data_IF_133652689686
#
_entry.id   IF_133652689686
#
_cell.length_a   1.000
_cell.length_b   1.000
_cell.length_c   1.000
_cell.angle_alpha   90.00
_cell.angle_beta   90.00
_cell.angle_gamma   90.00
#
_symmetry.space_group_name_H-M   'P 1'
#
loop_
_entity.id
_entity.type
_entity.pdbx_description
1 polymer ?
#
# COMPACT_ATOMS: atom_id res chain seq x y z
N UNK A 1 -10.29 -1.68 -0.97
CA UNK A 1 -9.37 -1.71 0.47
C UNK A 1 -9.38 -0.41 0.75
N UNK A 2 -9.95 0.06 2.19
CA UNK A 2 -9.73 1.01 2.39
C UNK A 2 -8.84 1.81 3.24
N UNK A 3 -8.06 3.15 2.86
CA UNK A 3 -7.01 3.30 3.65
C UNK A 3 -6.83 4.72 4.56
N UNK A 4 -6.03 4.20 5.88
CA UNK A 4 -5.90 4.99 6.60
C UNK A 4 -4.87 5.00 7.50
N UNK A 5 -4.75 5.80 8.60
CA UNK A 5 -3.44 6.10 8.82
C UNK A 5 -3.43 5.78 10.70
N UNK A 6 -2.46 5.50 11.53
CA UNK A 6 -2.80 5.79 12.75
C UNK A 6 -3.23 7.32 13.37
N UNK A 7 -2.91 7.33 14.66
CA UNK A 7 -3.40 9.11 14.72
C UNK A 7 -2.62 10.16 15.03
N UNK A 8 -2.99 11.15 14.64
CA UNK A 8 -2.24 12.04 14.62
C UNK A 8 -0.71 12.31 13.15
N UNK A 9 -1.28 11.92 12.06
CA UNK A 9 -0.21 11.42 10.88
C UNK A 9 0.52 12.84 10.57
N UNK A 10 1.73 12.80 10.14
CA UNK A 10 2.21 13.65 9.57
C UNK A 10 1.88 13.81 7.91
N UNK A 11 2.05 14.96 7.54
CA UNK A 11 2.16 15.10 5.58
C UNK A 11 2.71 14.49 4.87
N UNK A 12 3.47 13.69 5.21
CA UNK A 12 4.34 12.82 4.71
C UNK A 12 3.51 11.79 4.60
N UNK A 13 3.10 11.15 6.02
CA UNK A 13 1.66 9.71 5.92
C UNK A 13 0.68 9.88 5.06
N UNK A 14 0.27 11.45 5.24
CA UNK A 14 -1.26 11.59 4.47
C UNK A 14 -0.61 11.50 2.77
N UNK A 15 0.65 12.04 2.88
CA UNK A 15 0.19 11.90 0.76
C UNK A 15 0.86 10.48 0.61
N UNK A 16 1.77 10.01 1.29
CA UNK A 16 1.49 8.06 1.09
C UNK A 16 0.44 7.63 1.16
N UNK A 17 -0.28 7.74 1.89
CA UNK A 17 -1.86 7.36 1.78
C UNK A 17 -2.95 7.85 0.70
N UNK A 18 -2.58 8.85 0.05
CA UNK A 18 -3.00 9.36 -0.90
C UNK A 18 -2.40 9.01 -2.05
N UNK A 19 -1.08 8.44 -2.11
CA UNK A 19 -0.49 8.07 -3.63
C UNK A 19 -0.87 7.05 -3.24
N UNK A 20 -1.49 5.70 -2.38
CA UNK A 20 -1.55 4.37 -2.61
C UNK A 20 -3.06 4.37 -2.92
N UNK A 21 -3.96 5.28 -2.62
CA UNK A 21 -5.17 5.63 -2.88
C UNK A 21 -5.44 6.10 -4.02
N UNK A 22 -4.83 6.56 -4.95
CA UNK A 22 -4.64 6.73 -6.54
C UNK A 22 -4.16 5.32 -7.06
N UNK A 23 -3.27 5.04 -6.87
CA UNK A 23 -2.92 3.60 -7.31
C UNK A 23 -3.74 2.36 -7.69
N UNK A 24 -4.45 2.50 -6.45
CA UNK A 24 -5.46 1.53 -6.22
C UNK A 24 -6.84 1.85 -6.41
N UNK A 25 -7.37 2.99 -7.05
CA UNK A 25 -8.49 3.68 -7.24
C UNK A 25 -9.28 3.73 -5.96
N UNK A 26 -9.35 3.28 -4.51
CA UNK A 26 -9.69 3.15 -3.47
C UNK A 26 -9.89 4.58 -2.16
N UNK A 27 -10.78 3.96 -1.32
CA UNK A 27 -11.15 5.33 -0.26
C UNK A 27 -9.73 5.22 0.84
N UNK A 28 -9.23 6.77 0.58
CA UNK A 28 -9.06 6.76 1.59
C UNK A 28 -9.44 8.42 3.09
N UNK A 29 -9.49 7.83 3.89
CA UNK A 29 -10.42 8.18 5.17
C UNK A 29 -9.28 8.58 6.35
N UNK A 30 -9.02 10.00 6.85
CA UNK A 30 -8.46 10.93 7.80
C UNK A 30 -9.20 9.86 8.81
N UNK A 31 -7.80 9.32 9.69
CA UNK A 31 -8.21 8.94 11.02
C UNK A 31 -8.75 9.50 12.19
N UNK A 32 -8.58 10.74 12.02
CA UNK A 32 -9.17 11.94 13.87
C UNK A 32 -8.68 10.78 14.64
N UNK A 33 -10.29 10.95 15.44
CA UNK A 33 -10.35 10.18 16.75
C UNK A 33 -10.70 8.95 16.60
N UNK A 34 -10.88 8.26 15.69
CA UNK A 34 -11.73 6.90 15.47
C UNK A 34 -10.07 5.77 15.95
N UNK A 35 -11.27 5.20 16.75
CA UNK A 35 -10.61 3.93 17.38
C UNK A 35 -10.36 2.67 16.20
N UNK A 36 -10.10 1.54 16.06
CA UNK A 36 -10.08 0.47 14.94
C UNK A 36 -11.29 -0.33 14.88
N UNK A 37 -11.97 -0.02 15.34
CA UNK A 37 -13.45 -0.46 15.57
C UNK A 37 -14.37 0.58 14.66
N UNK A 38 -13.80 1.64 14.84
CA UNK A 38 -14.91 2.58 13.91
C UNK A 38 -14.00 2.76 12.68
N UNK A 39 -13.17 2.25 12.95
CA UNK A 39 -12.39 2.08 10.81
C UNK A 39 -12.96 0.75 10.18
N UNK A 40 -12.91 -0.42 11.08
CA UNK A 40 -13.64 -1.07 10.78
C UNK A 40 -15.09 -1.27 10.13
N UNK A 41 -15.72 -0.09 10.55
CA UNK A 41 -17.42 0.23 10.18
C UNK A 41 -17.26 1.03 9.35
N UNK A 42 -16.05 1.94 9.14
CA UNK A 42 -16.53 3.08 8.41
C UNK A 42 -16.17 1.80 6.84
N UNK A 43 -15.13 1.12 6.78
CA UNK A 43 -15.01 -0.09 5.83
C UNK A 43 -16.08 -0.72 5.46
N UNK A 44 -16.85 -1.29 6.31
CA UNK A 44 -18.33 -1.85 6.05
C UNK A 44 -19.12 -0.57 5.14
N UNK A 45 -19.18 0.40 6.36
CA UNK A 45 -20.17 1.77 5.40
C UNK A 45 -19.70 1.52 3.52
N UNK A 46 -18.41 1.53 3.54
CA UNK A 46 -17.90 2.01 2.13
C UNK A 46 -17.81 0.64 1.13
N UNK A 47 -18.72 -0.33 1.56
CA UNK A 47 -18.23 -1.79 0.87
C UNK A 47 -16.69 -2.40 0.80
N UNK A 48 -16.37 -1.82 1.37
CA UNK A 48 -14.88 -2.46 1.39
C UNK A 48 -14.49 -3.79 1.95
N UNK A 49 -13.96 -4.74 1.08
CA UNK A 49 -13.18 -5.78 2.11
C UNK A 49 -12.03 -5.56 3.17
N UNK A 50 -11.13 -5.52 2.69
CA UNK A 50 -10.05 -4.75 3.68
C UNK A 50 -10.05 -3.17 4.14
N UNK A 51 -8.95 -3.43 4.82
CA UNK A 51 -8.39 -2.03 5.85
C UNK A 51 -7.12 -2.29 5.98
N UNK A 52 -6.16 -1.33 5.78
CA UNK A 52 -4.91 -0.91 5.45
C UNK A 52 -4.75 0.32 6.19
N UNK A 53 -3.81 0.00 7.56
CA UNK A 53 -3.22 1.60 8.25
C UNK A 53 -1.82 1.54 8.13
N UNK A 54 -1.69 2.84 7.97
CA UNK A 54 -0.32 3.34 8.40
C UNK A 54 0.46 3.91 9.29
N UNK A 55 1.28 2.95 9.96
CA UNK A 55 1.86 3.99 11.21
C UNK A 55 3.34 4.59 10.70
N UNK A 56 3.37 5.39 11.81
CA UNK A 56 4.69 6.34 11.49
C UNK A 56 5.40 5.90 12.65
N UNK A 57 6.64 6.59 12.45
CA UNK A 57 7.70 6.96 13.62
C UNK A 57 8.47 7.90 12.91
N UNK A 58 8.81 9.21 13.74
CA UNK A 58 9.26 10.52 13.40
C UNK A 58 8.43 10.78 12.47
N UNK A 59 7.65 11.01 12.28
CA UNK A 59 6.70 11.40 11.04
C UNK A 59 7.08 10.60 9.58
N UNK A 60 7.50 9.59 9.49
CA UNK A 60 7.86 8.54 8.13
C UNK A 60 6.76 7.27 8.49
N UNK A 61 6.17 6.63 7.05
CA UNK A 61 5.35 5.56 7.77
C UNK A 61 6.60 4.63 7.57
N UNK A 62 6.11 4.09 8.64
CA UNK A 62 7.49 2.78 9.04
C UNK A 62 6.50 1.41 9.26
N UNK A 63 5.77 1.40 8.96
CA UNK A 63 4.58 0.08 9.21
C UNK A 63 3.43 0.05 8.48
N UNK A 64 2.85 -0.75 7.83
CA UNK A 64 1.65 -1.14 7.17
C UNK A 64 0.85 -2.77 7.42
N UNK A 65 -0.04 -2.12 8.10
CA UNK A 65 -1.01 -3.51 8.19
C UNK A 65 -2.27 -3.33 7.80
N UNK A 66 -2.38 -4.65 6.99
CA UNK A 66 -3.61 -4.86 6.07
C UNK A 66 -4.54 -5.83 7.10
N UNK A 67 -5.63 -5.58 6.94
CA UNK A 67 -6.96 -6.58 7.65
C UNK A 67 -7.83 -6.51 7.03
N UNK A 68 -8.79 -7.76 7.26
CA UNK A 68 -9.89 -8.21 6.85
C UNK A 68 -10.91 -7.16 7.31
N UNK A 69 -11.94 -6.90 6.80
CA UNK A 69 -13.11 -5.64 7.40
C UNK A 69 -13.80 -6.14 8.71
N UNK A 70 -13.69 -7.76 8.92
CA UNK A 70 -13.52 -8.10 9.88
C UNK A 70 -12.63 -7.98 11.11
N UNK A 71 -11.33 -7.25 11.13
CA UNK A 71 -10.26 -7.06 11.80
C UNK A 71 -9.01 -8.06 12.03
N UNK A 72 -9.43 -9.33 11.39
CA UNK A 72 -8.69 -10.14 11.32
C UNK A 72 -7.01 -9.45 10.46
N UNK A 73 -5.59 -9.79 10.97
CA UNK A 73 -4.81 -9.19 10.56
C UNK A 73 -4.38 -10.50 9.58
N UNK A 74 -4.26 -9.49 8.43
CA UNK A 74 -3.72 -10.57 6.70
C UNK A 74 -2.25 -10.43 6.63
N UNK A 75 -1.58 -9.03 6.72
CA UNK A 75 -0.04 -8.73 6.60
C UNK A 75 0.41 -7.52 7.28
N UNK A 76 1.50 -7.79 8.00
CA UNK A 76 2.53 -6.51 8.52
C UNK A 76 3.27 -6.63 7.64
N UNK A 77 3.77 -5.37 7.45
CA UNK A 77 5.15 -4.85 7.00
C UNK A 77 6.07 -4.02 7.81
N UNK A 78 6.86 -3.85 7.29
CA UNK A 78 7.79 -2.81 8.35
C UNK A 78 8.54 -2.04 6.67
N UNK A 79 8.37 -0.83 6.98
CA UNK A 79 8.83 0.10 5.45
C UNK A 79 9.62 1.24 5.65
N UNK A 80 10.03 1.70 4.48
CA UNK A 80 10.45 2.64 4.58
C UNK A 80 10.12 3.04 2.85
N UNK A 81 9.75 4.36 2.93
CA UNK A 81 9.04 5.21 1.39
C UNK A 81 9.37 6.15 0.92
N UNK A 82 9.18 6.52 -0.36
CA UNK A 82 9.21 7.57 -0.87
C UNK A 82 8.02 7.92 -1.48
N UNK A 83 7.61 9.12 -1.16
CA UNK A 83 6.60 9.14 -1.60
C UNK A 83 6.42 10.37 -3.01
N UNK A 84 5.47 10.26 -3.57
CA UNK A 84 5.25 11.37 -4.70
C UNK A 84 4.77 12.36 -4.63
N UNK A 85 4.93 13.76 -5.39
CA UNK A 85 4.23 15.00 -5.52
C UNK A 85 3.78 14.96 -6.51
N UNK A 86 4.47 14.08 -7.46
CA UNK A 86 3.57 14.62 -8.85
C UNK A 86 2.31 13.29 -9.13
N UNK A 87 1.87 14.07 -10.56
CA UNK A 87 0.80 12.49 -10.78
C UNK A 87 1.10 11.39 -11.43
N UNK A 88 0.71 10.59 -10.47
CA UNK A 88 0.98 9.29 -10.59
C UNK A 88 0.86 8.50 -12.25
N UNK A 89 -0.72 8.94 -12.68
CA UNK A 89 -0.70 8.81 -14.11
C UNK A 89 -0.73 6.94 -14.17
N UNK A 90 -1.18 6.31 -13.26
CA UNK A 90 -1.72 4.59 -13.00
C UNK A 90 -3.11 4.67 -13.51
N UNK A 91 -3.67 3.78 -14.25
CA UNK A 91 -5.25 3.26 -14.42
C UNK A 91 -5.32 2.23 -13.55
N UNK A 92 -6.09 2.42 -12.19
CA UNK A 92 -6.28 1.44 -11.18
C UNK A 92 -6.74 0.27 -11.59
N UNK A 93 -7.68 0.16 -12.66
CA UNK A 93 -8.78 -0.81 -13.60
C UNK A 93 -7.91 -1.79 -14.48
N UNK A 94 -6.66 -1.51 -14.86
CA UNK A 94 -5.95 -2.47 -15.82
C UNK A 94 -4.12 -2.77 -14.87
N UNK A 95 -3.99 -2.30 -13.28
CA UNK A 95 -2.79 -2.61 -12.47
C UNK A 95 -2.61 -4.23 -12.20
N UNK A 96 -1.60 -4.58 -12.71
CA UNK A 96 -1.27 -5.92 -12.10
C UNK A 96 -0.14 -6.05 -11.45
N UNK A 97 0.30 -6.52 -10.52
CA UNK A 97 1.02 -7.58 -9.81
C UNK A 97 1.94 -8.20 -10.82
N UNK A 98 3.30 -7.81 -10.25
CA UNK A 98 4.44 -8.51 -10.66
C UNK A 98 5.49 -9.08 -10.02
N UNK A 99 5.34 -10.15 -8.80
CA UNK A 99 6.15 -10.19 -8.01
C UNK A 99 7.24 -11.22 -7.86
N UNK A 100 8.25 -11.03 -7.29
CA UNK A 100 9.34 -12.00 -7.71
C UNK A 100 9.81 -12.24 -5.89
N UNK A 101 8.88 -11.87 -5.13
CA UNK A 101 9.16 -12.65 -3.46
C UNK A 101 7.81 -13.29 -3.12
N UNK A 102 7.60 -14.29 -3.13
CA UNK A 102 6.77 -14.97 -3.02
C UNK A 102 6.10 -15.08 -1.39
N UNK A 103 6.94 -14.57 -0.58
CA UNK A 103 5.86 -14.28 0.54
C UNK A 103 4.90 -13.13 0.40
N UNK A 104 5.63 -11.95 -0.58
CA UNK A 104 4.20 -10.88 -0.49
C UNK A 104 3.18 -10.77 -1.95
N UNK A 105 3.00 -12.44 -2.38
CA UNK A 105 2.44 -12.78 -3.25
C UNK A 105 0.82 -12.44 -2.44
N UNK A 106 1.06 -12.69 -1.82
CA UNK A 106 -0.24 -12.45 -1.05
C UNK A 106 -1.07 -11.20 -1.40
N UNK A 107 -0.38 -10.19 -1.30
CA UNK A 107 -0.98 -8.61 -2.18
C UNK A 107 -1.48 -8.54 -2.83
N UNK A 108 -1.53 -9.85 -3.99
CA UNK A 108 -2.35 -10.31 -5.04
C UNK A 108 -3.82 -9.78 -4.87
N UNK A 109 -4.08 -10.94 -3.59
CA UNK A 109 -5.65 -10.78 -3.05
C UNK A 109 -6.21 -9.60 -2.07
N UNK A 110 -5.16 -8.79 -1.51
CA UNK A 110 -5.48 -8.02 -0.55
C UNK A 110 -5.75 -6.47 -1.48
N UNK A 111 -5.17 -5.82 -2.48
CA UNK A 111 -5.09 -5.67 -3.22
C UNK A 111 -6.25 -5.83 -4.93
N UNK A 112 -6.54 -7.26 -4.89
CA UNK A 112 -7.70 -7.38 -5.38
C UNK A 112 -6.93 -6.72 -6.96
N UNK A 113 -5.98 -7.16 -7.14
CA UNK A 113 -4.98 -6.97 -8.48
C UNK A 113 -4.55 -8.74 -9.32
N UNK A 114 -4.62 -9.02 -10.50
CA UNK A 114 -4.21 -9.67 -10.72
C UNK A 114 -2.50 -9.86 -11.01
N UNK A 115 -2.19 -11.09 -10.26
CA UNK A 115 -0.53 -11.86 -10.54
C UNK A 115 -0.45 -12.16 -12.35
N UNK A 116 0.74 -11.66 -12.27
CA UNK A 116 1.29 -11.90 -13.82
C UNK A 116 2.79 -11.81 -13.85
N UNK A 117 3.09 -12.69 -14.47
CA UNK A 117 5.15 -13.29 -14.54
C UNK A 117 5.38 -12.28 -15.33
N UNK A 118 5.22 -10.67 -15.85
CA UNK A 118 5.63 -10.26 -16.46
C UNK A 118 4.36 -8.53 -16.99
N UNK A 119 4.58 -7.69 -16.86
CA UNK A 119 4.29 -6.39 -17.45
C UNK A 119 5.16 -5.31 -17.81
N UNK A 120 4.31 -4.51 -18.81
CA UNK A 120 4.94 -3.37 -19.43
C UNK A 120 4.35 -1.80 -19.13
N UNK A 121 3.06 -1.78 -18.41
CA UNK A 121 2.26 -0.58 -17.90
C UNK A 121 1.60 -0.58 -16.88
N UNK A 122 1.20 0.42 -16.24
CA UNK A 122 0.30 0.10 -15.01
C UNK A 122 0.47 -1.43 -14.31
N UNK A 123 1.35 -1.48 -13.67
CA UNK A 123 1.97 -2.89 -12.88
C UNK A 123 2.99 -1.84 -11.36
N UNK A 124 2.34 -3.01 -10.68
CA UNK A 124 3.53 -3.06 -9.10
C UNK A 124 4.54 -4.22 -9.39
N UNK A 125 5.38 -3.92 -9.26
CA UNK A 125 6.94 -5.00 -9.55
C UNK A 125 7.34 -4.69 -7.74
N UNK A 126 6.95 -5.92 -7.59
CA UNK A 126 8.33 -6.69 -5.92
C UNK A 126 9.14 -7.37 -6.65
N UNK A 127 10.29 -6.95 -6.07
CA UNK A 127 11.33 -7.29 -6.40
C UNK A 127 12.70 -7.38 -5.12
N UNK A 128 13.13 -8.60 -5.17
CA UNK A 128 13.65 -8.95 -4.05
C UNK A 128 15.19 -8.13 -3.65
N UNK A 129 15.30 -7.96 -2.66
CA UNK A 129 16.78 -6.95 -2.24
C UNK A 129 17.42 -8.11 -1.52
N UNK A 130 18.83 -7.91 -1.52
CA UNK A 130 20.00 -8.14 -0.59
C UNK A 130 20.63 -7.74 -0.20
N UNK A 131 20.07 -6.11 0.54
CA UNK A 131 20.93 -5.43 1.42
C UNK A 131 20.75 -5.94 3.15
N UNK A 132 21.81 -5.28 3.56
CA UNK A 132 21.24 -5.54 5.32
C UNK A 132 19.85 -5.04 6.04
N UNK A 133 19.38 -3.86 5.18
CA UNK A 133 18.19 -3.19 5.98
C UNK A 133 16.89 -3.32 5.38
N UNK A 134 16.50 -4.19 3.98
CA UNK A 134 15.40 -4.34 3.44
C UNK A 134 15.65 -5.88 2.52
N UNK A 135 15.00 -6.38 2.11
CA UNK A 135 14.34 -7.65 1.83
C UNK A 135 13.23 -7.91 0.71
N UNK A 136 12.79 -6.43 -0.07
CA UNK A 136 12.33 -6.54 -1.14
C UNK A 136 12.14 -4.64 -1.39
N UNK A 137 11.76 -4.52 -2.47
CA UNK A 137 11.33 -3.38 -3.29
C UNK A 137 9.86 -3.49 -3.94
N UNK A 138 9.05 -2.58 -3.78
CA UNK A 138 7.73 -2.43 -4.57
C UNK A 138 8.06 -1.26 -4.90
N UNK A 139 7.89 -0.86 -6.35
CA UNK A 139 8.04 -0.24 -7.54
C UNK A 139 6.51 -0.39 -8.24
N UNK A 140 6.52 1.21 -8.95
CA UNK A 140 5.01 1.71 -9.42
C UNK A 140 5.30 2.01 -10.65
N UNK A 141 4.54 1.51 -11.48
CA UNK A 141 4.57 1.81 -13.28
C UNK A 141 3.49 2.26 -13.82
N UNK A 142 3.20 3.25 -14.57
CA UNK A 142 2.48 4.08 -14.94
C UNK A 142 1.59 3.34 -16.09
N UNK A 143 0.65 4.17 -16.74
CA UNK A 143 0.15 3.64 -17.89
C UNK A 143 1.16 3.53 -19.07
N UNK A 144 1.98 4.43 -18.86
CA UNK A 144 3.16 4.68 -20.03
C UNK A 144 4.47 3.72 -19.81
N UNK A 145 4.11 3.11 -18.88
CA UNK A 145 5.35 2.01 -18.45
C UNK A 145 6.64 3.14 -17.81
N UNK A 146 6.34 4.03 -17.59
CA UNK A 146 7.34 4.94 -17.10
C UNK A 146 7.07 4.70 -15.14
N UNK A 147 8.35 4.89 -14.67
CA UNK A 147 8.47 4.09 -13.21
C UNK A 147 8.06 5.77 -12.55
N UNK A 148 7.54 5.65 -11.19
CA UNK A 148 7.18 6.54 -10.37
C UNK A 148 7.57 6.78 -9.11
N UNK A 149 7.84 7.83 -8.91
CA UNK A 149 8.56 8.73 -7.68
C UNK A 149 8.20 7.89 -6.22
N UNK A 150 6.97 7.02 -6.37
CA UNK A 150 6.61 6.49 -5.17
C UNK A 150 6.90 5.17 -5.39
N UNK A 151 7.80 4.73 -3.79
CA UNK A 151 8.44 3.46 -3.83
C UNK A 151 8.15 2.74 -2.02
N UNK A 152 8.40 1.73 -2.35
CA UNK A 152 8.31 1.28 -0.74
C UNK A 152 9.14 0.28 -0.30
N UNK A 153 9.74 0.32 0.51
CA UNK A 153 11.22 -0.74 0.90
C UNK A 153 10.76 -1.83 1.81
N UNK A 154 10.44 -2.82 1.63
CA UNK A 154 10.27 -3.88 2.60
C UNK A 154 11.22 -4.16 3.37
N UNK A 155 11.28 -3.50 4.87
CA UNK A 155 12.98 -4.15 5.67
C UNK A 155 12.14 -5.47 5.94
N UNK A 156 11.02 -5.42 6.71
CA UNK A 156 10.68 -6.90 7.60
C UNK A 156 9.30 -7.34 7.44
N UNK A 157 8.73 -8.54 6.93
CA UNK A 157 7.41 -9.06 6.95
C UNK A 157 7.28 -9.42 8.45
N UNK A 158 6.34 -9.22 9.32
CA UNK A 158 5.76 -10.16 10.23
C UNK A 158 5.31 -10.75 10.52
#
# INVERSE_FOLDING_TARGET
MLISTSRKPSQKTRQFCKNLSHVFGCNYVNRGKMNMRDLLLKALELDEVNLAVVNQIKGNPSRITFYSNKGEELLTILVTVSVSSSRLNIQPSKLKLVSKVDELDVLSNIFNIELKPTATENYILISSLKDEDNIAKISFFNKFGSKCDLQIYVKKIL
#
